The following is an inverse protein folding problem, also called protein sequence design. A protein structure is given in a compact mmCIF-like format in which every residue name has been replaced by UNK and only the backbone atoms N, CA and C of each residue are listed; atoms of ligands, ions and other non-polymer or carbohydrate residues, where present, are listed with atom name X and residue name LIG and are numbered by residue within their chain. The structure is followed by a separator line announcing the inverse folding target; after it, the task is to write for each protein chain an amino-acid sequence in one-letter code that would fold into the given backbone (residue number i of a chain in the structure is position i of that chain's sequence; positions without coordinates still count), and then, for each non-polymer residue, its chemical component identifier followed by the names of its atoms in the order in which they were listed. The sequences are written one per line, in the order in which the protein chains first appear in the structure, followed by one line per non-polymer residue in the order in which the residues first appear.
data_IF_694344754875
#
_entry.id   IF_694344754875
#
_cell.length_a   1.000
_cell.length_b   1.000
_cell.length_c   1.000
_cell.angle_alpha   90.00
_cell.angle_beta   90.00
_cell.angle_gamma   90.00
#
_symmetry.space_group_name_H-M   'P 1'
#
loop_
_entity.id
_entity.type
_entity.pdbx_description
1 polymer ?
#
# COMPACT_ATOMS: atom_id res chain seq x y z
N UNK A 1 32.82 0.32 -22.94
CA UNK A 1 31.58 -0.19 -21.84
C UNK A 1 29.94 0.31 -22.43
N UNK A 2 29.84 -0.98 -22.94
CA UNK A 2 28.10 -0.67 -23.74
C UNK A 2 27.43 -1.87 -22.35
N UNK A 3 26.65 -0.07 -21.81
CA UNK A 3 25.80 -0.83 -20.95
C UNK A 3 24.29 -1.58 -21.52
N UNK A 4 24.44 -2.61 -21.90
CA UNK A 4 23.01 -3.69 -22.09
C UNK A 4 21.82 -3.21 -21.97
N UNK A 5 21.15 -2.52 -23.23
CA UNK A 5 20.00 -1.92 -23.29
C UNK A 5 18.69 -2.88 -22.72
N UNK A 6 18.71 -4.06 -22.74
CA UNK A 6 17.94 -4.88 -22.60
C UNK A 6 17.61 -5.26 -20.50
N UNK A 7 18.97 -4.65 -19.99
CA UNK A 7 18.79 -4.77 -18.42
C UNK A 7 17.92 -3.21 -17.75
N UNK A 8 18.19 -2.43 -18.44
CA UNK A 8 17.39 -1.13 -18.10
C UNK A 8 15.90 -1.21 -18.74
N UNK A 9 15.79 -1.89 -19.76
CA UNK A 9 14.32 -2.26 -20.16
C UNK A 9 13.70 -3.20 -19.33
N UNK A 10 14.55 -3.89 -18.74
CA UNK A 10 13.66 -5.23 -17.61
C UNK A 10 13.73 -4.51 -16.27
N UNK A 11 14.13 -3.40 -16.08
CA UNK A 11 14.54 -2.87 -14.60
C UNK A 11 13.03 -1.88 -14.90
N UNK A 12 12.72 -1.51 -16.47
CA UNK A 12 11.93 -0.01 -16.34
C UNK A 12 10.33 -0.96 -16.04
N UNK A 13 10.48 -2.29 -16.60
CA UNK A 13 9.30 -2.86 -16.89
C UNK A 13 8.78 -3.25 -15.38
N UNK A 14 9.95 -3.80 -14.57
CA UNK A 14 9.35 -4.57 -13.47
C UNK A 14 9.16 -3.45 -12.21
N UNK A 15 9.10 -1.60 -12.64
CA UNK A 15 8.58 -1.09 -11.61
C UNK A 15 6.80 -0.60 -11.93
N UNK A 16 6.05 -0.98 -10.63
CA UNK A 16 4.92 -0.66 -10.62
C UNK A 16 4.46 0.22 -10.96
N UNK A 17 3.26 0.39 -12.49
CA UNK A 17 2.69 1.69 -13.11
C UNK A 17 2.17 2.57 -12.17
N UNK A 18 2.52 3.79 -12.58
CA UNK A 18 1.63 5.00 -11.34
C UNK A 18 0.31 5.53 -12.18
N UNK A 19 0.13 5.07 -13.22
CA UNK A 19 -1.12 5.54 -13.99
C UNK A 19 -1.98 4.67 -14.69
N UNK A 20 -3.17 4.61 -14.77
CA UNK A 20 -4.24 3.99 -15.57
C UNK A 20 -3.38 3.73 -16.80
N UNK A 21 -3.49 5.09 -17.76
CA UNK A 21 -3.47 4.60 -19.06
C UNK A 21 -2.07 4.04 -19.34
N UNK A 22 -0.74 4.05 -18.61
CA UNK A 22 0.27 3.60 -18.60
C UNK A 22 0.04 1.96 -18.35
N UNK A 23 -0.73 1.70 -17.54
CA UNK A 23 -1.05 0.02 -17.42
C UNK A 23 -1.64 -0.47 -19.04
N UNK A 24 -2.40 0.06 -19.22
CA UNK A 24 -3.01 -0.50 -20.47
C UNK A 24 -1.96 -0.42 -21.79
N UNK A 25 -1.11 0.51 -22.12
CA UNK A 25 0.00 0.49 -22.82
C UNK A 25 1.13 -0.40 -22.34
N UNK A 26 1.50 -0.95 -21.39
CA UNK A 26 2.47 -1.99 -20.67
C UNK A 26 1.89 -3.18 -20.95
N UNK A 27 0.39 -3.35 -20.49
CA UNK A 27 -0.38 -4.90 -20.91
C UNK A 27 -0.35 -5.26 -22.79
N UNK A 28 -0.15 -3.88 -23.66
CA UNK A 28 0.05 -3.81 -24.63
C UNK A 28 0.84 -3.88 -25.22
N UNK A 29 2.01 -3.53 -24.77
CA UNK A 29 3.23 -3.98 -25.14
C UNK A 29 3.71 -5.16 -24.32
N UNK A 30 3.18 -5.55 -23.33
CA UNK A 30 3.64 -7.30 -23.11
C UNK A 30 2.92 -8.42 -23.81
N UNK A 31 1.67 -7.92 -24.61
CA UNK A 31 0.96 -9.12 -25.35
C UNK A 31 1.73 -8.92 -26.44
N UNK A 32 2.18 -7.78 -26.92
CA UNK A 32 3.50 -8.06 -28.35
C UNK A 32 4.32 -8.80 -28.05
N UNK A 33 5.11 -8.94 -27.17
CA UNK A 33 6.22 -9.43 -26.33
C UNK A 33 5.85 -11.02 -26.30
N UNK A 34 4.79 -11.58 -25.87
CA UNK A 34 3.85 -12.43 -25.96
C UNK A 34 3.89 -13.82 -26.81
N UNK A 35 3.78 -13.02 -28.15
CA UNK A 35 3.83 -14.04 -29.18
C UNK A 35 4.50 -14.90 -29.73
N UNK A 36 6.35 -14.24 -28.78
CA UNK A 36 7.64 -15.33 -29.32
C UNK A 36 8.06 -16.37 -28.23
N UNK A 37 6.58 -16.82 -27.82
CA UNK A 37 7.29 -17.94 -26.66
C UNK A 37 6.54 -19.00 -27.15
N UNK A 38 7.52 -20.16 -27.23
CA UNK A 38 7.71 -21.46 -27.37
C UNK A 38 6.42 -22.09 -26.90
N UNK A 39 5.63 -22.89 -27.67
CA UNK A 39 4.07 -23.51 -26.08
C UNK A 39 4.59 -24.58 -25.49
N UNK A 40 5.49 -25.26 -25.80
CA UNK A 40 6.27 -26.46 -24.86
C UNK A 40 6.72 -25.85 -23.90
N UNK A 41 7.07 -24.55 -23.78
CA UNK A 41 7.73 -24.34 -21.81
C UNK A 41 6.64 -24.20 -20.65
N UNK A 42 5.55 -23.89 -21.30
CA UNK A 42 4.49 -23.21 -20.76
C UNK A 42 3.65 -24.81 -19.82
N UNK A 43 4.15 -25.48 -19.58
CA UNK A 43 3.00 -26.37 -18.31
C UNK A 43 4.10 -26.62 -17.62
N UNK A 44 4.67 -25.51 -16.80
CA UNK A 44 5.62 -26.17 -15.75
C UNK A 44 5.73 -24.77 -14.46
N UNK A 45 4.61 -23.96 -14.71
CA UNK A 45 4.18 -22.96 -13.63
C UNK A 45 2.82 -22.61 -13.33
N UNK A 46 2.18 -24.06 -12.96
CA UNK A 46 0.75 -24.34 -12.30
C UNK A 46 1.53 -23.95 -10.43
N UNK A 47 1.13 -22.46 -10.05
CA UNK A 47 0.75 -22.75 -8.91
C UNK A 47 0.35 -23.51 -7.93
N UNK A 48 0.61 -24.36 -7.75
CA UNK A 48 0.07 -26.18 -7.42
C UNK A 48 -0.43 -25.93 -5.89
N UNK A 49 -0.86 -25.37 -5.73
CA UNK A 49 -1.82 -25.40 -4.09
C UNK A 49 -2.22 -23.92 -3.96
N UNK A 50 -3.78 -24.04 -4.17
CA UNK A 50 -4.88 -23.06 -3.88
C UNK A 50 -5.31 -22.68 -2.55
N UNK A 51 -4.98 -21.25 -2.63
CA UNK A 51 -4.43 -20.37 -1.51
C UNK A 51 -5.71 -20.97 -0.28
N UNK A 52 -5.08 -20.33 1.00
CA UNK A 52 -6.12 -21.01 2.26
C UNK A 52 -7.64 -20.18 2.42
N UNK A 53 -7.79 -19.37 1.22
CA UNK A 53 -9.01 -18.77 1.63
C UNK A 53 -9.45 -18.34 0.30
N UNK A 54 -10.63 -18.52 -0.73
CA UNK A 54 -11.31 -18.35 -1.56
C UNK A 54 -10.79 -17.01 -1.97
N UNK A 55 -10.54 -16.59 -3.40
CA UNK A 55 -10.01 -15.20 -4.08
C UNK A 55 -11.80 -14.68 -4.26
N UNK A 56 -12.70 -15.32 -4.26
CA UNK A 56 -14.05 -14.33 -3.98
C UNK A 56 -13.97 -13.12 -2.72
N UNK A 57 -14.17 -13.71 -1.51
CA UNK A 57 -14.04 -12.87 -0.53
C UNK A 57 -13.02 -11.34 -0.96
N UNK A 58 -11.91 -11.85 -1.37
CA UNK A 58 -10.92 -10.46 -1.58
C UNK A 58 -11.57 -9.93 -2.87
N UNK A 59 -12.21 -10.20 -3.89
CA UNK A 59 -12.87 -9.61 -4.87
C UNK A 59 -13.64 -8.85 -4.67
N UNK A 60 -14.58 -9.40 -3.32
CA UNK A 60 -16.07 -8.55 -2.53
C UNK A 60 -15.60 -7.31 -2.05
N UNK A 61 -14.11 -7.65 -0.99
CA UNK A 61 -13.48 -6.63 -0.59
C UNK A 61 -13.47 -5.34 -1.39
N UNK A 62 -12.27 -5.56 -2.54
CA UNK A 62 -11.82 -5.11 -3.35
C UNK A 62 -12.94 -4.18 -4.08
N UNK A 63 -13.91 -5.11 -4.47
CA UNK A 63 -15.18 -3.80 -5.09
C UNK A 63 -15.55 -3.02 -4.07
N UNK A 64 -15.64 -3.16 -2.89
CA UNK A 64 -16.44 -2.72 -1.81
C UNK A 64 -15.06 -1.29 -1.39
N UNK A 65 -14.31 -1.46 -1.39
CA UNK A 65 -13.06 -0.32 -0.79
C UNK A 65 -12.49 0.19 -2.40
N UNK A 66 -13.00 0.06 -3.68
CA UNK A 66 -12.63 0.43 -4.78
C UNK A 66 -13.92 1.72 -5.26
N UNK A 67 -15.52 1.37 -4.67
CA UNK A 67 -16.72 1.93 -4.72
C UNK A 67 -16.60 3.02 -4.05
N UNK A 68 -15.82 3.04 -2.55
CA UNK A 68 -15.72 4.52 -2.15
C UNK A 68 -14.90 5.68 -2.17
N UNK A 69 -14.94 6.77 -2.53
CA UNK A 69 -14.59 8.00 -2.70
C UNK A 69 -14.05 8.24 -1.36
N UNK A 70 -13.43 8.16 -0.75
CA UNK A 70 -12.52 8.45 0.29
C UNK A 70 -11.14 8.21 0.50
N UNK A 71 -10.17 9.27 1.25
CA UNK A 71 -9.12 8.92 1.42
C UNK A 71 -9.08 7.60 2.32
N UNK A 72 -7.53 6.83 2.06
CA UNK A 72 -7.34 5.43 2.17
C UNK A 72 -7.46 4.96 3.62
N UNK A 73 -7.00 5.84 4.40
CA UNK A 73 -7.64 5.18 5.96
C UNK A 73 -8.65 5.91 6.68
N UNK A 74 -9.51 6.27 5.76
CA UNK A 74 -11.16 6.36 6.07
C UNK A 74 -12.02 5.40 5.68
N UNK A 75 -12.01 4.21 4.41
CA UNK A 75 -12.53 3.43 3.64
C UNK A 75 -13.28 2.54 4.36
N UNK A 76 -12.69 2.17 5.62
CA UNK A 76 -13.69 1.53 6.49
C UNK A 76 -14.56 2.24 7.33
N UNK A 77 -15.51 1.33 7.87
CA UNK A 77 -16.23 1.93 8.74
C UNK A 77 -15.38 2.21 10.09
N UNK A 78 -14.79 0.90 10.59
CA UNK A 78 -13.81 1.06 12.19
C UNK A 78 -12.62 1.69 11.67
N UNK A 79 -12.39 2.29 10.47
CA UNK A 79 -11.25 3.14 10.44
C UNK A 79 -11.47 4.28 11.09
N UNK A 80 -12.68 5.29 11.36
CA UNK A 80 -12.57 6.29 11.87
C UNK A 80 -12.42 6.27 13.55
N UNK A 81 -12.64 5.08 14.12
CA UNK A 81 -12.29 4.63 15.06
C UNK A 81 -11.04 4.54 15.29
N UNK A 82 -10.13 3.59 14.49
CA UNK A 82 -8.64 3.56 14.72
C UNK A 82 -7.93 4.58 14.13
N UNK A 83 -8.06 5.24 13.25
CA UNK A 83 -7.40 6.46 12.33
C UNK A 83 -7.64 8.08 12.65
N UNK A 84 -8.73 7.80 13.07
CA UNK A 84 -9.30 9.43 13.87
C UNK A 84 -9.43 9.63 15.57
N UNK A 85 -10.23 8.83 15.97
CA UNK A 85 -10.57 8.92 17.10
C UNK A 85 -9.66 8.88 18.85
N UNK A 86 -9.00 7.17 18.32
CA UNK A 86 -7.97 7.08 19.52
C UNK A 86 -6.65 8.09 19.36
N UNK A 87 -5.94 7.86 17.85
CA UNK A 87 -4.91 8.61 17.69
C UNK A 87 -4.91 10.53 17.89
N UNK A 88 -6.01 10.98 18.34
CA UNK A 88 -6.55 12.12 18.15
C UNK A 88 -6.38 12.10 20.03
N UNK A 89 -7.43 11.27 20.51
CA UNK A 89 -7.34 11.41 21.78
C UNK A 89 -5.94 11.40 22.59
N UNK A 90 -5.41 10.35 21.84
CA UNK A 90 -3.70 9.87 22.94
C UNK A 90 -3.26 11.31 22.32
N UNK A 91 -2.76 11.90 20.93
CA UNK A 91 -2.45 13.20 20.27
C UNK A 91 -2.67 14.51 21.45
N UNK A 92 -3.90 14.59 21.86
CA UNK A 92 -4.15 15.52 23.12
C UNK A 92 -3.95 15.21 24.05
N UNK A 93 -4.06 14.21 24.88
CA UNK A 93 -3.58 13.95 25.93
C UNK A 93 -2.01 14.26 26.44
N UNK A 94 -1.20 13.30 25.56
CA UNK A 94 -0.05 13.41 25.14
C UNK A 94 0.61 15.47 25.17
N UNK A 95 0.17 15.51 24.05
CA UNK A 95 0.51 17.34 24.05
C UNK A 95 -0.04 18.12 25.61
N UNK A 96 -1.09 17.84 25.94
CA UNK A 96 -1.63 18.57 27.55
C UNK A 96 -0.49 18.34 28.53
N UNK A 97 -0.15 16.60 28.63
CA UNK A 97 1.10 16.37 29.51
C UNK A 97 2.27 17.10 29.36
N UNK A 98 2.60 16.81 27.89
CA UNK A 98 4.17 17.62 28.22
C UNK A 98 4.07 19.20 28.17
N UNK A 99 2.97 19.53 27.27
CA UNK A 99 2.83 21.02 27.88
C UNK A 99 2.93 21.49 29.36
N UNK A 100 2.06 20.84 30.19
CA UNK A 100 2.08 20.71 31.59
C UNK A 100 3.71 20.61 32.37
N UNK A 101 4.43 19.45 31.54
CA UNK A 101 5.51 19.51 32.37
C UNK A 101 6.55 19.89 31.83
N UNK A 102 6.16 20.79 30.50
CA UNK A 102 7.40 22.18 30.37
C UNK A 102 7.08 22.97 31.35
N UNK A 103 5.72 23.53 30.92
CA UNK A 103 5.38 24.63 32.43
C UNK A 103 6.05 24.65 33.40
N UNK A 104 5.38 23.39 34.48
CA UNK A 104 6.07 22.81 35.79
C UNK A 104 7.62 22.86 35.76
N UNK A 105 8.47 22.56 34.76
CA UNK A 105 9.87 22.66 34.90
C UNK A 105 10.53 23.82 34.74
N UNK A 106 9.87 24.98 33.82
CA UNK A 106 9.90 26.56 33.55
C UNK A 106 9.72 27.52 34.24
N UNK A 107 8.86 26.64 35.51
CA UNK A 107 8.25 27.61 36.42
C UNK A 107 8.84 27.20 38.42
N UNK A 108 9.82 26.12 38.10
CA UNK A 108 10.52 25.45 38.79
C UNK A 108 9.09 24.46 40.06
N UNK A 109 8.12 24.14 39.26
CA UNK A 109 7.14 24.14 40.62
C UNK A 109 6.92 22.45 40.40
N UNK A 110 6.37 21.87 41.25
CA UNK A 110 6.42 20.14 41.45
C UNK A 110 7.50 19.40 42.19
N UNK A 111 8.53 20.37 42.78
CA UNK A 111 9.44 19.66 43.55
C UNK A 111 8.80 18.79 44.30
N UNK A 112 9.63 17.57 44.76
CA UNK A 112 9.06 16.52 45.56
C UNK A 112 9.98 17.31 47.21
N UNK A 113 9.32 17.02 47.98
CA UNK A 113 10.14 16.90 49.07
C UNK A 113 11.56 15.92 49.31
#
# INVERSE_FOLDING_TARGET
MKINLESSIRMILSSPPKSSSIIRLQQRLLSEQRFLVDPESSSKFKMSEEPFRPREKLIEKQKYFQSIHKHTYLKGPMDKVTSVAIPLALAASSLYLIGRGIYNMAHGIGKKE
#
